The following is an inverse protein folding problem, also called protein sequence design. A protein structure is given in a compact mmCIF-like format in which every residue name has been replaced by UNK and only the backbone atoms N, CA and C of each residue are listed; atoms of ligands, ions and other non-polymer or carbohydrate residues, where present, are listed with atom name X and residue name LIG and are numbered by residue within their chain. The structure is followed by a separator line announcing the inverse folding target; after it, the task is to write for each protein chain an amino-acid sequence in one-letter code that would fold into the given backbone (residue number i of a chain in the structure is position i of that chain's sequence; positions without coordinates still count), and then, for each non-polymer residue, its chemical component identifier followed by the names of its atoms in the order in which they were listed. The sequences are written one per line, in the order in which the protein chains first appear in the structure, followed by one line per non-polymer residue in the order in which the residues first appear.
data_IF_099070232969
#
_entry.id   IF_099070232969
#
_cell.length_a   1.000
_cell.length_b   1.000
_cell.length_c   1.000
_cell.angle_alpha   90.00
_cell.angle_beta   90.00
_cell.angle_gamma   90.00
#
_symmetry.space_group_name_H-M   'P 1'
#
loop_
_entity.id
_entity.type
_entity.pdbx_description
1 polymer ?
#
# COMPACT_ATOMS: atom_id res chain seq x y z
N UNK A 1 -26.12 -53.68 -3.73
CA UNK A 1 -27.11 -52.40 -4.11
C UNK A 1 -28.41 -51.82 -3.18
N UNK A 2 -27.55 -50.79 -2.90
CA UNK A 2 -28.47 -49.29 -2.48
C UNK A 2 -27.35 -47.98 -2.12
N UNK A 3 -27.02 -47.26 -2.94
CA UNK A 3 -26.41 -45.81 -3.05
C UNK A 3 -27.58 -45.13 -1.87
N UNK A 4 -27.09 -44.18 -1.21
CA UNK A 4 -27.27 -43.34 -0.52
C UNK A 4 -26.43 -41.82 -0.51
N UNK A 5 -26.36 -41.08 -1.01
CA UNK A 5 -25.73 -39.85 -1.39
C UNK A 5 -25.82 -39.09 -0.49
N UNK A 6 -25.77 -38.19 0.41
CA UNK A 6 -26.12 -36.96 0.72
C UNK A 6 -24.91 -36.47 2.00
N UNK A 7 -23.93 -35.20 1.72
CA UNK A 7 -23.64 -33.75 1.41
C UNK A 7 -24.06 -33.43 3.12
N UNK A 8 -23.18 -32.88 3.88
CA UNK A 8 -23.18 -31.97 4.97
C UNK A 8 -21.79 -31.23 4.57
N UNK A 9 -22.22 -30.67 3.84
CA UNK A 9 -21.87 -29.08 4.00
C UNK A 9 -21.16 -27.93 5.13
N UNK A 10 -20.12 -27.70 4.56
CA UNK A 10 -19.93 -26.19 5.75
C UNK A 10 -19.17 -26.39 7.18
N UNK A 11 -18.20 -26.57 7.35
CA UNK A 11 -17.60 -25.56 8.32
C UNK A 11 -16.06 -25.35 7.97
N UNK A 12 -15.99 -25.05 6.77
CA UNK A 12 -14.74 -24.08 6.10
C UNK A 12 -14.73 -23.20 6.94
N UNK A 13 -14.21 -23.40 8.38
CA UNK A 13 -13.27 -22.25 9.52
C UNK A 13 -11.96 -22.25 8.37
N UNK A 14 -12.08 -21.88 7.39
CA UNK A 14 -11.03 -20.48 6.47
C UNK A 14 -10.42 -19.93 7.61
N UNK A 15 -9.88 -20.20 8.44
CA UNK A 15 -8.69 -19.82 9.64
C UNK A 15 -7.75 -19.12 8.10
N UNK A 16 -7.82 -17.92 7.86
CA UNK A 16 -6.98 -17.57 7.12
C UNK A 16 -5.36 -17.70 7.72
N UNK A 17 -5.07 -18.69 8.30
CA UNK A 17 -3.47 -19.18 8.37
C UNK A 17 -2.82 -17.94 7.42
N UNK A 18 -2.25 -16.50 8.28
CA UNK A 18 -1.27 -15.71 7.57
C UNK A 18 0.33 -16.55 7.61
N UNK A 19 -0.44 -17.92 6.74
CA UNK A 19 1.45 -18.11 6.21
C UNK A 19 1.97 -16.93 5.56
N UNK A 20 2.87 -16.24 6.02
CA UNK A 20 3.74 -15.16 5.83
C UNK A 20 3.93 -15.18 4.07
N UNK A 21 2.95 -14.84 3.43
CA UNK A 21 3.42 -14.67 1.95
C UNK A 21 4.27 -13.80 2.30
N UNK A 22 5.18 -13.44 1.22
CA UNK A 22 6.57 -12.51 0.51
C UNK A 22 5.84 -11.31 0.93
N UNK A 23 5.02 -10.80 0.44
CA UNK A 23 4.14 -9.72 0.70
C UNK A 23 3.99 -9.43 1.83
N UNK A 24 3.15 -10.23 2.62
CA UNK A 24 2.89 -10.19 4.50
C UNK A 24 4.38 -10.12 4.79
N UNK A 25 5.50 -10.39 5.25
CA UNK A 25 6.93 -10.24 5.49
C UNK A 25 7.25 -8.24 5.20
N UNK A 26 6.70 -8.18 3.60
CA UNK A 26 7.09 -7.19 3.16
C UNK A 26 5.92 -5.89 3.72
N UNK A 27 5.02 -6.40 4.13
CA UNK A 27 4.07 -5.12 4.50
C UNK A 27 4.43 -4.89 6.12
N UNK A 28 4.93 -5.82 6.83
CA UNK A 28 4.94 -5.95 8.25
C UNK A 28 6.48 -5.08 8.40
N UNK A 29 7.25 -5.23 7.48
CA UNK A 29 9.09 -4.83 7.68
C UNK A 29 8.93 -3.02 7.02
N UNK A 30 8.04 -2.97 5.85
CA UNK A 30 7.14 -1.58 5.88
C UNK A 30 6.75 -0.28 6.95
N UNK A 31 5.41 -0.87 7.36
CA UNK A 31 5.30 -0.55 8.41
C UNK A 31 6.29 -0.13 9.70
N UNK A 32 7.03 -1.35 9.90
CA UNK A 32 8.46 -0.70 11.07
C UNK A 32 9.01 0.28 10.54
N UNK A 33 9.53 0.23 9.04
CA UNK A 33 10.77 1.04 8.54
C UNK A 33 10.63 2.22 8.25
N UNK A 34 9.48 2.07 7.55
CA UNK A 34 9.01 3.05 6.31
C UNK A 34 8.08 3.97 7.15
N UNK A 35 7.09 3.91 7.86
CA UNK A 35 6.25 4.63 8.40
C UNK A 35 6.70 5.15 9.56
N UNK A 36 6.16 6.67 9.92
CA UNK A 36 6.55 7.22 11.40
C UNK A 36 5.41 7.15 12.36
N UNK A 37 6.09 5.98 13.27
CA UNK A 37 4.84 5.19 14.28
C UNK A 37 4.26 6.74 15.16
N UNK A 38 4.74 7.74 15.51
CA UNK A 38 3.98 8.80 15.79
C UNK A 38 3.53 9.22 14.75
N UNK A 39 3.65 9.84 13.22
CA UNK A 39 2.66 10.82 12.83
C UNK A 39 1.61 9.53 12.42
N UNK A 40 1.22 8.10 12.37
CA UNK A 40 0.28 7.20 12.32
C UNK A 40 -0.57 7.38 13.68
N UNK A 41 0.79 7.30 14.96
CA UNK A 41 -0.75 7.41 16.49
C UNK A 41 -1.41 8.66 16.45
N UNK A 42 -0.67 9.69 15.69
CA UNK A 42 -1.59 10.75 15.93
C UNK A 42 -2.57 10.98 14.85
N UNK A 43 -2.53 10.61 13.78
CA UNK A 43 -3.57 10.90 12.63
C UNK A 43 -4.91 9.74 13.35
N UNK A 44 -4.44 8.45 14.03
CA UNK A 44 -5.34 7.47 14.42
C UNK A 44 -6.74 8.27 15.25
N UNK A 45 -5.74 9.30 16.19
CA UNK A 45 -7.10 10.01 17.09
C UNK A 45 -7.27 11.38 16.86
N UNK A 46 -6.52 11.92 16.21
CA UNK A 46 -6.98 13.18 15.75
C UNK A 46 -7.76 14.00 14.45
N UNK A 47 -7.56 12.14 13.43
CA UNK A 47 -8.17 12.90 12.02
C UNK A 47 -9.67 11.97 11.52
N UNK A 48 -9.91 12.34 10.29
CA UNK A 48 -11.01 11.44 9.96
C UNK A 48 -10.38 10.27 9.09
N UNK A 49 -11.18 9.78 8.97
CA UNK A 49 -10.70 8.35 7.86
C UNK A 49 -10.10 8.81 6.91
N UNK A 50 -10.35 9.75 6.22
CA UNK A 50 -10.10 9.87 4.84
C UNK A 50 -8.34 10.95 5.32
N UNK A 51 -8.77 11.55 6.19
CA UNK A 51 -7.30 12.50 6.86
C UNK A 51 -6.42 11.39 7.33
N UNK A 52 -6.69 10.34 8.01
CA UNK A 52 -5.70 9.00 7.88
C UNK A 52 -4.76 8.12 6.81
N UNK A 53 -6.23 8.10 5.82
CA UNK A 53 -5.55 7.35 4.68
C UNK A 53 -4.82 8.39 4.23
N UNK A 54 -4.87 9.65 3.82
CA UNK A 54 -4.20 10.61 3.72
C UNK A 54 -2.57 10.93 4.36
N UNK A 55 -2.35 10.78 5.27
CA UNK A 55 -1.13 10.63 6.08
C UNK A 55 -1.01 9.06 5.71
N UNK A 56 -1.26 8.03 5.70
CA UNK A 56 -0.84 7.06 5.22
C UNK A 56 -0.24 6.97 3.83
N UNK A 57 -0.60 7.68 2.82
CA UNK A 57 0.10 8.20 1.79
C UNK A 57 1.07 8.54 1.66
N UNK A 58 1.29 9.98 2.39
CA UNK A 58 2.22 10.77 2.84
C UNK A 58 3.62 10.07 2.84
N UNK A 59 3.13 8.87 3.84
CA UNK A 59 4.21 8.58 4.70
C UNK A 59 4.89 7.30 3.85
N UNK A 60 4.09 6.98 2.44
CA UNK A 60 4.37 5.76 1.96
C UNK A 60 5.93 6.07 0.84
N UNK A 61 6.64 5.24 0.73
CA UNK A 61 7.54 5.66 0.43
C UNK A 61 8.46 4.59 -0.28
N UNK A 62 7.87 4.07 -1.99
CA UNK A 62 9.08 3.24 -2.59
C UNK A 62 10.29 3.04 -2.37
N UNK A 63 11.06 3.99 -2.45
CA UNK A 63 12.18 3.96 -2.25
C UNK A 63 13.02 3.73 -0.49
N UNK A 64 12.05 3.67 0.47
CA UNK A 64 12.15 3.78 1.42
C UNK A 64 12.17 1.79 1.62
N UNK A 65 11.24 1.65 1.47
CA UNK A 65 10.44 -0.03 0.80
C UNK A 65 11.49 -1.29 0.49
N UNK A 66 11.74 -0.54 -0.77
CA UNK A 66 12.40 -1.04 -1.78
C UNK A 66 14.52 -1.16 -1.23
N UNK A 67 14.67 -0.34 -0.34
CA UNK A 67 15.72 -0.28 0.20
C UNK A 67 16.25 -1.25 1.64
N UNK A 68 14.76 -0.19 2.57
CA UNK A 68 14.91 -0.81 3.55
C UNK A 68 14.43 -2.40 4.01
N UNK A 69 13.61 -2.82 3.01
CA UNK A 69 12.65 -3.91 3.04
C UNK A 69 13.48 -4.83 1.63
N UNK A 70 14.43 -4.64 1.19
CA UNK A 70 14.58 -5.11 0.19
C UNK A 70 14.14 -7.21 -0.25
N UNK A 71 15.01 -7.72 0.34
CA UNK A 71 15.01 -9.27 0.66
C UNK A 71 12.92 -9.39 0.91
N UNK A 72 12.17 -9.18 1.27
CA UNK A 72 10.36 -9.20 1.60
C UNK A 72 10.30 -8.31 -0.04
N UNK A 73 10.85 -7.47 -0.59
CA UNK A 73 10.15 -6.73 -1.64
C UNK A 73 10.60 -7.28 -2.37
N UNK A 74 11.76 -7.97 -3.09
CA UNK A 74 12.01 -8.73 -4.35
C UNK A 74 10.96 -10.50 -4.40
N UNK A 75 10.83 -11.06 -3.19
CA UNK A 75 9.85 -11.89 -3.06
C UNK A 75 8.66 -11.20 -3.66
N UNK A 76 7.77 -9.84 -3.37
CA UNK A 76 6.53 -9.54 -3.31
C UNK A 76 6.54 -9.13 -4.91
N UNK A 77 5.95 -9.89 -5.81
CA UNK A 77 5.65 -9.44 -7.30
C UNK A 77 5.79 -8.04 -7.26
N UNK A 78 4.43 -7.04 -6.48
CA UNK A 78 4.19 -5.95 -7.00
C UNK A 78 5.29 -5.05 -7.11
N UNK A 79 5.88 -5.13 -5.35
CA UNK A 79 7.39 -4.69 -4.64
C UNK A 79 8.47 -4.76 -5.89
N UNK A 80 8.59 -6.29 -6.25
CA UNK A 80 9.85 -6.58 -7.09
C UNK A 80 9.57 -5.45 -8.73
N UNK A 81 8.38 -5.70 -9.36
CA UNK A 81 8.17 -4.32 -10.41
C UNK A 81 8.72 -3.28 -9.78
N UNK A 82 8.28 -2.50 -8.96
CA UNK A 82 8.71 -1.26 -8.39
C UNK A 82 10.32 -1.48 -8.40
N UNK A 83 10.80 -2.23 -7.95
CA UNK A 83 12.41 -2.54 -8.00
C UNK A 83 13.09 -2.62 -9.30
N UNK A 84 12.48 -3.35 -9.93
CA UNK A 84 12.68 -3.19 -11.56
C UNK A 84 12.43 -1.94 -12.50
N UNK A 85 11.69 -1.32 -12.05
CA UNK A 85 11.51 0.14 -12.22
C UNK A 85 12.71 1.38 -12.08
N UNK A 86 12.84 0.72 -10.37
CA UNK A 86 13.96 2.52 -10.17
C UNK A 86 15.20 1.62 -10.83
N UNK A 87 15.51 0.27 -10.90
CA UNK A 87 16.75 -0.17 -11.23
C UNK A 87 17.08 0.55 -12.71
N UNK A 88 15.62 0.38 -13.58
CA UNK A 88 15.60 1.12 -15.20
C UNK A 88 16.15 2.46 -15.65
N UNK A 89 15.29 3.22 -13.98
CA UNK A 89 15.05 4.90 -13.70
C UNK A 89 17.10 5.00 -13.80
N UNK A 90 17.49 4.24 -12.89
CA UNK A 90 19.22 4.56 -12.30
C UNK A 90 19.87 4.22 -13.20
N UNK A 91 19.79 2.94 -14.66
CA UNK A 91 20.42 2.97 -15.68
C UNK A 91 20.41 3.32 -16.53
N UNK A 92 19.36 4.95 -16.90
CA UNK A 92 18.77 5.37 -17.82
C UNK A 92 18.18 4.42 -19.27
N UNK A 93 17.75 3.08 -18.43
CA UNK A 93 16.92 2.51 -19.49
C UNK A 93 15.69 2.93 -19.60
N UNK A 94 14.73 2.72 -20.12
CA UNK A 94 13.25 2.98 -20.47
C UNK A 94 12.39 2.04 -19.34
N UNK A 95 11.54 2.50 -18.50
CA UNK A 95 10.72 1.60 -17.82
C UNK A 95 9.30 1.33 -18.65
N UNK A 96 9.07 -0.03 -18.05
CA UNK A 96 7.69 -0.92 -18.86
C UNK A 96 6.52 -0.03 -18.53
N UNK A 97 6.56 1.03 -18.35
CA UNK A 97 5.19 1.79 -18.55
C UNK A 97 4.01 0.96 -18.16
N UNK A 98 3.68 0.39 -16.93
CA UNK A 98 2.57 -0.42 -16.33
C UNK A 98 2.16 0.54 -15.74
N UNK A 99 2.49 1.73 -15.16
CA UNK A 99 1.93 2.62 -13.86
C UNK A 99 2.77 4.00 -14.23
N UNK A 100 2.35 4.13 -15.75
CA UNK A 100 3.05 5.33 -16.28
C UNK A 100 3.48 6.52 -15.65
N UNK A 101 2.09 7.08 -14.81
CA UNK A 101 2.11 8.43 -14.25
C UNK A 101 3.22 8.59 -12.94
N UNK A 102 3.02 7.18 -12.47
CA UNK A 102 4.57 7.41 -11.08
C UNK A 102 6.20 6.83 -11.63
N UNK A 103 5.99 6.22 -12.31
CA UNK A 103 7.72 5.83 -13.55
C UNK A 103 7.91 7.24 -14.02
N UNK A 104 7.08 8.03 -14.87
CA UNK A 104 7.56 9.19 -15.31
C UNK A 104 7.48 9.89 -14.42
N UNK A 105 7.46 10.43 -13.36
CA UNK A 105 7.53 11.52 -12.03
C UNK A 105 8.74 11.03 -11.30
N UNK A 106 9.12 9.54 -11.16
CA UNK A 106 10.40 9.19 -10.67
C UNK A 106 11.11 9.49 -11.70
N UNK A 107 11.12 9.44 -12.74
CA UNK A 107 12.07 9.81 -14.00
C UNK A 107 12.61 11.22 -14.24
N UNK A 108 11.58 12.01 -13.27
CA UNK A 108 12.15 13.28 -13.24
C UNK A 108 12.56 13.86 -12.21
N UNK A 109 12.12 12.99 -11.41
CA UNK A 109 12.67 13.37 -9.64
C UNK A 109 14.57 12.77 -9.73
N UNK A 110 14.36 11.67 -10.42
CA UNK A 110 15.70 11.01 -10.69
C UNK A 110 16.71 12.52 -11.37
N UNK A 111 16.21 13.12 -12.61
CA UNK A 111 16.43 14.08 -13.63
C UNK A 111 17.27 15.17 -13.08
N UNK A 112 16.24 15.29 -11.97
CA UNK A 112 16.58 16.62 -11.34
C UNK A 112 17.48 16.57 -10.02
N UNK A 113 17.72 15.54 -9.17
CA UNK A 113 18.57 15.39 -8.50
C UNK A 113 18.20 13.88 -8.35
N UNK A 114 19.35 12.92 -8.47
CA UNK A 114 19.67 11.77 -8.15
C UNK A 114 19.71 11.25 -6.60
N UNK A 115 20.35 12.44 -6.00
CA UNK A 115 21.02 12.13 -4.35
C UNK A 115 19.26 12.19 -3.40
N UNK A 116 18.56 13.43 -4.04
CA UNK A 116 17.18 14.11 -3.22
C UNK A 116 15.94 13.52 -4.12
N UNK A 117 16.18 12.15 -4.95
CA UNK A 117 14.75 11.59 -5.13
C UNK A 117 14.02 11.21 -4.63
N UNK A 118 14.00 10.75 -3.27
CA UNK A 118 13.49 10.16 -2.24
C UNK A 118 12.33 11.30 -1.72
N UNK A 119 12.99 12.29 -1.33
CA UNK A 119 12.38 13.75 -1.01
C UNK A 119 11.73 14.33 -2.09
N UNK A 120 12.19 14.34 -3.48
CA UNK A 120 11.01 14.09 -4.06
C UNK A 120 9.62 13.34 -4.78
N UNK A 121 10.23 12.06 -4.85
CA UNK A 121 8.96 11.64 -4.93
C UNK A 121 8.05 11.01 -3.33
N UNK A 122 8.57 11.21 -2.33
CA UNK A 122 7.43 11.64 -1.78
C UNK A 122 6.64 12.97 -1.48
N UNK A 123 7.61 13.84 -2.00
CA UNK A 123 6.67 15.34 -2.27
C UNK A 123 5.92 15.39 -3.83
N UNK A 124 6.05 14.77 -4.47
CA UNK A 124 5.22 15.09 -5.99
C UNK A 124 5.08 13.87 -6.68
N UNK A 125 5.36 12.36 -6.30
CA UNK A 125 4.88 11.22 -7.08
C UNK A 125 4.21 9.81 -6.14
N UNK A 126 4.13 10.31 -4.62
CA UNK A 126 3.59 9.29 -4.14
C UNK A 126 2.01 9.33 -4.79
N UNK A 127 1.37 10.29 -4.51
CA UNK A 127 0.12 10.54 -5.39
C UNK A 127 -0.56 9.79 -6.55
N UNK A 128 0.59 9.47 -7.48
CA UNK A 128 0.45 8.69 -9.08
C UNK A 128 0.06 7.48 -8.39
N UNK A 129 0.74 7.00 -7.55
CA UNK A 129 0.11 5.63 -6.78
C UNK A 129 -1.19 4.94 -6.66
N UNK A 130 -1.99 6.15 -6.95
CA UNK A 130 -3.36 5.99 -6.62
C UNK A 130 -4.36 6.22 -7.58
N UNK A 131 -3.42 6.73 -8.74
CA UNK A 131 -3.88 6.86 -10.22
C UNK A 131 -4.07 5.64 -10.96
N UNK A 132 -3.67 5.43 -11.45
CA UNK A 132 -3.59 3.61 -12.37
C UNK A 132 -2.57 2.80 -12.48
N UNK A 133 -2.04 2.66 -11.03
CA UNK A 133 -0.98 1.71 -10.94
C UNK A 133 -1.51 1.02 -9.94
N UNK A 134 -2.01 -0.47 -10.54
CA UNK A 134 -2.67 -1.48 -9.34
C UNK A 134 -1.60 -1.84 -8.66
N UNK A 135 -0.54 -2.30 -8.98
CA UNK A 135 1.30 -2.88 -8.22
C UNK A 135 0.96 -1.28 -7.09
N UNK A 136 0.92 -0.59 -7.75
CA UNK A 136 1.00 0.20 -6.25
C UNK A 136 -0.22 0.19 -5.13
N UNK A 137 -1.41 0.19 -5.57
CA UNK A 137 -2.40 0.06 -4.79
C UNK A 137 -2.48 -0.87 -4.08
N UNK A 138 -2.00 -1.85 -4.74
CA UNK A 138 -2.29 -3.12 -3.86
C UNK A 138 -1.08 -3.23 -2.93
N UNK A 139 0.25 -2.43 -2.93
CA UNK A 139 0.47 -2.47 -1.66
C UNK A 139 0.65 -1.60 -0.94
N UNK A 140 -0.22 -0.33 -1.48
CA UNK A 140 -0.36 0.56 -0.16
C UNK A 140 -1.62 -0.06 0.64
N UNK A 141 -2.76 -1.17 -0.50
CA UNK A 141 -3.96 -1.61 0.36
C UNK A 141 -3.34 -2.45 1.38
N UNK A 142 -2.75 -3.71 0.91
CA UNK A 142 -2.04 -4.09 1.77
C UNK A 142 -1.55 -3.60 3.44
N UNK A 143 -0.64 -2.48 3.51
CA UNK A 143 -0.38 -1.91 4.47
C UNK A 143 -1.56 -1.39 5.47
N UNK A 144 -2.50 -0.70 4.42
CA UNK A 144 -3.62 0.10 5.14
C UNK A 144 -4.69 -0.95 5.72
N UNK A 145 -4.51 -2.17 5.27
CA UNK A 145 -5.53 -3.49 5.93
C UNK A 145 -4.47 -3.81 7.30
N UNK A 146 -3.35 -3.72 7.30
CA UNK A 146 -2.89 -4.78 7.89
C UNK A 146 -2.91 -2.97 9.12
N UNK A 147 -2.51 -2.19 9.09
CA UNK A 147 -2.77 -1.19 9.91
C UNK A 147 -4.25 -0.85 10.80
N UNK A 148 -5.00 -1.20 9.63
CA UNK A 148 -6.45 -0.82 10.14
C UNK A 148 -7.11 -1.91 11.04
N UNK A 149 -6.74 -3.35 11.03
CA UNK A 149 -7.13 -4.60 11.38
C UNK A 149 -6.36 -4.57 13.04
N UNK A 150 -5.02 -4.20 13.38
CA UNK A 150 -3.81 -3.87 14.42
C UNK A 150 -4.30 -3.11 15.27
N UNK A 151 -4.65 -1.56 14.61
CA UNK A 151 -5.29 -0.77 15.13
C UNK A 151 -7.15 -0.24 15.65
N UNK A 152 -7.64 -1.26 14.89
CA UNK A 152 -9.13 -1.31 14.94
C UNK A 152 -9.90 -0.26 14.51
N UNK A 153 -9.49 0.31 13.36
CA UNK A 153 -9.38 1.68 12.83
C UNK A 153 -11.20 2.10 12.72
N UNK A 154 -12.07 0.84 11.79
CA UNK A 154 -13.34 0.80 11.88
C UNK A 154 -14.21 1.55 13.08
N UNK A 155 -13.55 1.21 14.24
CA UNK A 155 -14.21 1.27 15.58
C UNK A 155 -13.60 2.15 16.53
N UNK A 156 -12.71 3.34 15.84
CA UNK A 156 -12.13 4.74 16.10
C UNK A 156 -13.36 5.63 16.13
N UNK A 157 -13.87 6.75 17.37
CA UNK A 157 -14.95 7.43 17.40
C UNK A 157 -14.59 8.62 16.35
N UNK A 158 -13.28 8.84 16.15
CA UNK A 158 -13.27 9.92 14.71
C UNK A 158 -13.40 9.04 13.32
N UNK A 159 -13.45 8.01 13.08
CA UNK A 159 -13.73 7.63 11.81
C UNK A 159 -15.09 7.21 11.37
N UNK A 160 -15.77 6.87 12.56
CA UNK A 160 -17.50 6.75 11.83
C UNK A 160 -18.04 5.72 10.89
N UNK A 161 -17.22 5.06 10.82
CA UNK A 161 -17.48 3.96 9.33
C UNK A 161 -17.91 2.18 10.12
N UNK A 162 -19.32 2.40 9.40
CA UNK A 162 -19.91 1.08 9.76
C UNK A 162 -19.24 0.05 8.80
N UNK A 163 -18.66 -0.73 8.88
CA UNK A 163 -18.05 -1.65 7.91
C UNK A 163 -16.61 -2.38 8.12
N UNK A 164 -16.26 -3.14 7.25
CA UNK A 164 -14.89 -3.81 7.23
C UNK A 164 -13.79 -3.12 6.67
N UNK A 165 -12.32 -2.89 7.38
CA UNK A 165 -11.24 -2.48 6.60
C UNK A 165 -11.34 -2.48 5.50
N UNK A 166 -11.73 -3.82 4.61
CA UNK A 166 -11.54 -3.85 2.46
C UNK A 166 -12.56 -2.90 2.19
N UNK A 167 -13.98 -2.63 2.82
CA UNK A 167 -14.59 -1.41 2.71
C UNK A 167 -14.17 0.42 2.87
N UNK A 168 -13.86 0.32 4.09
CA UNK A 168 -13.22 1.62 4.87
C UNK A 168 -12.32 1.86 3.83
N UNK A 169 -11.15 0.93 3.57
CA UNK A 169 -9.79 1.16 2.04
C UNK A 169 -10.44 1.59 0.67
N UNK A 170 -11.99 0.82 0.10
CA UNK A 170 -12.27 1.90 -0.94
C UNK A 170 -13.32 2.17 -0.83
N UNK A 171 -13.98 2.90 0.15
CA UNK A 171 -14.54 4.38 0.64
C UNK A 171 -12.90 5.19 0.75
N UNK A 172 -12.57 5.56 1.37
CA UNK A 172 -10.99 6.61 1.36
C UNK A 172 -10.49 6.52 0.58
N UNK A 173 -10.62 5.76 -0.40
CA UNK A 173 -9.73 5.53 -1.97
C UNK A 173 -10.06 6.24 -2.72
N UNK A 174 -11.83 6.07 -2.57
CA UNK A 174 -12.66 6.78 -3.82
C UNK A 174 -12.69 8.31 -2.75
N UNK A 175 -12.52 8.49 -1.94
CA UNK A 175 -12.66 10.02 -1.46
C UNK A 175 -11.59 10.62 -1.64
N UNK A 176 -10.39 10.41 -1.25
CA UNK A 176 -8.87 10.57 -1.67
C UNK A 176 -8.40 10.94 -3.14
N UNK A 177 -8.91 10.26 -3.90
CA UNK A 177 -9.20 10.98 -5.67
C UNK A 177 -10.59 11.31 -5.59
N UNK A 178 -11.67 11.42 -5.23
CA UNK A 178 -12.57 12.58 -5.47
C UNK A 178 -11.94 14.44 -5.17
N UNK A 179 -11.29 14.19 -3.90
CA UNK A 179 -10.72 15.63 -3.44
C UNK A 179 -9.32 16.00 -4.03
N UNK A 180 -9.20 15.38 -4.72
CA UNK A 180 -7.64 15.93 -5.99
C UNK A 180 -8.18 16.51 -6.96
N UNK A 181 -9.46 16.11 -7.68
CA UNK A 181 -10.27 16.55 -8.86
C UNK A 181 -10.92 17.80 -8.52
N UNK A 182 -10.89 18.43 -7.35
CA UNK A 182 -11.20 19.63 -7.29
C UNK A 182 -10.37 20.51 -6.55
#
# INVERSE_FOLDING_TARGET
MIKISHLIILSAIILLSADATTCGKLTRCAIKRCFSPEQTEKALHTLSAVGMFSTVVNQFSFICIATRCRESCIGCEQCNYALDQLSKIAAGIKTNMICPKIETCMEQCFQEDALQINSCAKKQCNVHCFDDCAYCINIAKRIFLRICREKDITNLPNVKFNGSCMELFDHVLNEFNAGRRT
#
